data_IF_219319792930
#
_entry.id   IF_219319792930
#
_cell.length_a   1.000
_cell.length_b   1.000
_cell.length_c   1.000
_cell.angle_alpha   90.00
_cell.angle_beta   90.00
_cell.angle_gamma   90.00
#
_symmetry.space_group_name_H-M   'P 1'
#
loop_
_entity.id
_entity.type
_entity.pdbx_description
1 polymer ?
#
# COMPACT_ATOMS: atom_id res chain seq x y z
N UNK A 1 24.88 18.04 2.51
CA UNK A 1 24.48 17.43 1.75
C UNK A 1 23.36 17.99 0.50
N UNK A 2 23.92 18.70 -0.32
CA UNK A 2 22.45 18.81 -1.26
C UNK A 2 21.79 17.73 -1.82
N UNK A 3 20.52 16.74 -2.00
CA UNK A 3 20.40 16.08 -2.43
C UNK A 3 19.71 16.60 -4.03
N UNK A 4 20.47 16.20 -4.89
CA UNK A 4 19.78 16.73 -6.11
C UNK A 4 18.86 15.52 -6.99
N UNK A 5 17.75 16.13 -7.73
CA UNK A 5 16.71 15.25 -8.07
C UNK A 5 16.57 15.32 -9.60
N UNK A 6 17.06 14.54 -10.22
CA UNK A 6 17.60 14.44 -11.64
C UNK A 6 16.32 13.19 -12.36
N UNK A 7 16.21 13.75 -13.43
CA UNK A 7 15.47 12.91 -14.66
C UNK A 7 16.41 12.85 -15.70
N UNK A 8 16.75 11.13 -15.97
CA UNK A 8 16.90 10.49 -17.30
C UNK A 8 16.01 11.27 -18.40
N UNK A 9 16.82 12.28 -19.16
CA UNK A 9 16.03 12.42 -20.79
C UNK A 9 16.45 11.21 -21.68
N UNK A 10 15.98 11.36 -22.78
CA UNK A 10 16.76 10.44 -24.34
C UNK A 10 18.12 11.38 -24.33
N UNK A 11 19.05 10.61 -24.75
CA UNK A 11 20.54 10.78 -24.86
C UNK A 11 21.42 11.02 -24.06
N UNK A 12 21.04 10.31 -22.91
CA UNK A 12 21.66 10.70 -21.56
C UNK A 12 22.19 12.17 -20.52
N UNK A 13 21.16 13.03 -21.31
CA UNK A 13 21.20 14.25 -20.24
C UNK A 13 20.28 13.77 -19.72
N UNK A 14 20.48 14.70 -18.01
CA UNK A 14 20.26 14.55 -16.99
C UNK A 14 19.05 16.23 -16.65
N UNK A 15 18.36 15.69 -15.99
CA UNK A 15 17.24 17.67 -16.14
C UNK A 15 16.76 17.90 -14.41
N UNK A 16 16.96 18.77 -13.77
CA UNK A 16 16.28 18.78 -13.04
C UNK A 16 14.46 18.64 -12.98
N UNK A 17 14.62 17.95 -11.75
CA UNK A 17 13.36 17.05 -11.12
C UNK A 17 11.96 18.02 -10.27
N UNK A 18 12.62 18.98 -9.83
CA UNK A 18 12.27 19.92 -8.72
C UNK A 18 12.88 21.17 -8.74
N UNK A 19 12.25 22.42 -9.20
CA UNK A 19 11.95 23.84 -9.05
C UNK A 19 13.61 24.18 -7.99
N UNK A 20 13.95 23.80 -6.72
CA UNK A 20 15.05 23.84 -5.86
C UNK A 20 16.07 23.15 -5.91
N UNK A 21 16.08 21.95 -7.57
CA UNK A 21 17.34 21.36 -8.21
C UNK A 21 17.50 22.74 -9.19
N UNK A 22 16.84 23.06 -10.17
CA UNK A 22 16.42 23.87 -10.90
C UNK A 22 17.16 25.07 -10.17
N UNK A 23 17.04 26.07 -9.57
CA UNK A 23 17.80 27.36 -8.56
C UNK A 23 18.94 26.72 -8.21
N UNK A 24 19.04 25.83 -7.49
CA UNK A 24 20.70 25.45 -7.21
C UNK A 24 21.26 25.25 -8.22
N UNK A 25 21.35 24.58 -9.17
CA UNK A 25 22.14 24.30 -10.52
C UNK A 25 22.29 25.55 -11.35
N UNK A 26 21.43 26.58 -11.45
CA UNK A 26 21.64 27.84 -11.81
C UNK A 26 22.20 28.67 -11.01
N UNK A 27 22.09 28.60 -10.01
CA UNK A 27 22.86 29.82 -8.95
C UNK A 27 23.91 29.93 -8.31
N UNK A 28 24.17 28.43 -7.84
CA UNK A 28 25.87 27.97 -7.06
C UNK A 28 26.51 27.10 -8.34
N UNK A 29 25.67 26.38 -9.43
CA UNK A 29 27.13 25.19 -10.12
C UNK A 29 27.14 26.44 -11.56
N UNK A 30 28.94 26.73 -11.83
CA UNK A 30 28.94 27.23 -12.60
C UNK A 30 29.47 26.49 -14.18
N UNK A 31 28.76 27.10 -15.10
CA UNK A 31 29.13 26.45 -16.46
C UNK A 31 30.70 25.92 -16.27
N UNK A 32 31.00 24.29 -16.85
CA UNK A 32 31.97 23.94 -16.42
C UNK A 32 32.88 23.47 -14.99
N UNK A 33 31.88 23.43 -14.01
CA UNK A 33 31.99 23.12 -12.86
C UNK A 33 31.54 21.56 -12.93
N UNK A 34 32.73 20.69 -12.20
CA UNK A 34 32.79 19.25 -12.15
C UNK A 34 32.09 19.02 -11.01
N UNK A 35 30.57 18.16 -10.77
CA UNK A 35 29.63 18.08 -9.90
C UNK A 35 29.78 16.42 -9.39
N UNK A 36 30.48 16.08 -8.20
CA UNK A 36 30.14 14.77 -7.87
C UNK A 36 28.82 14.44 -7.12
N UNK A 37 27.89 13.38 -7.47
CA UNK A 37 27.06 13.25 -7.12
C UNK A 37 26.72 11.63 -7.04
N UNK A 38 25.77 11.39 -5.44
CA UNK A 38 25.54 9.83 -4.84
C UNK A 38 24.22 10.12 -5.89
N UNK A 39 23.91 8.93 -7.03
CA UNK A 39 23.12 8.51 -7.69
C UNK A 39 22.14 7.04 -6.79
N UNK A 40 20.88 7.72 -6.55
CA UNK A 40 19.80 6.77 -6.00
C UNK A 40 18.57 7.13 -7.19
N UNK A 41 18.19 5.82 -7.78
CA UNK A 41 17.17 5.15 -8.46
C UNK A 41 15.79 5.76 -7.68
N UNK A 42 14.96 6.28 -7.64
CA UNK A 42 13.71 6.43 -7.29
C UNK A 42 12.53 6.12 -8.10
N UNK A 43 12.33 4.72 -7.22
CA UNK A 43 10.58 4.63 -8.22
C UNK A 43 10.20 5.82 -8.61
N UNK A 44 9.06 5.26 -9.89
CA UNK A 44 8.20 6.43 -10.51
C UNK A 44 7.25 6.88 -9.37
N UNK A 45 7.06 7.81 -9.48
CA UNK A 45 6.17 8.26 -8.58
C UNK A 45 4.64 8.75 -8.94
N UNK A 46 4.78 8.68 -10.08
CA UNK A 46 3.37 8.72 -10.62
C UNK A 46 2.80 7.33 -11.19
N UNK A 47 3.58 6.08 -11.28
CA UNK A 47 3.17 4.95 -11.23
C UNK A 47 2.25 4.79 -10.21
N UNK A 48 3.17 5.46 -9.27
CA UNK A 48 2.40 4.58 -7.77
C UNK A 48 1.48 5.90 -7.32
N UNK A 49 1.29 6.93 -7.90
CA UNK A 49 -0.07 7.29 -7.62
C UNK A 49 -1.20 6.98 -8.60
N UNK A 50 -0.70 6.02 -9.54
CA UNK A 50 -2.07 5.54 -10.28
C UNK A 50 -2.11 4.45 -9.84
N UNK A 51 -1.00 3.18 -9.41
CA UNK A 51 -1.28 2.31 -8.27
C UNK A 51 -2.08 2.43 -6.97
N UNK A 52 -2.22 3.56 -6.47
CA UNK A 52 -2.94 3.97 -5.17
C UNK A 52 -3.90 4.01 -5.20
N UNK A 53 -4.32 5.10 -6.86
CA UNK A 53 -5.74 5.40 -7.37
C UNK A 53 -6.67 3.97 -7.54
N UNK A 54 -6.28 2.86 -8.04
CA UNK A 54 -6.28 1.68 -8.16
C UNK A 54 -6.98 1.15 -7.37
N UNK A 55 -6.04 0.59 -6.12
CA UNK A 55 -6.62 0.46 -4.46
C UNK A 55 -7.61 1.03 -3.78
N UNK A 56 -7.57 2.61 -4.13
CA UNK A 56 -8.64 3.17 -3.65
C UNK A 56 -10.05 3.09 -4.49
N UNK A 57 -9.96 2.85 -6.04
CA UNK A 57 -10.90 2.08 -6.71
C UNK A 57 -11.65 0.67 -6.02
N UNK A 58 -10.38 -0.04 -6.20
CA UNK A 58 -11.09 -1.64 -5.27
C UNK A 58 -11.74 -1.32 -3.69
N UNK A 59 -11.40 -0.62 -2.80
CA UNK A 59 -12.01 0.05 -1.37
C UNK A 59 -13.07 0.12 -2.02
N UNK A 60 -13.21 1.06 -2.66
CA UNK A 60 -14.97 1.64 -2.96
C UNK A 60 -16.13 0.99 -3.52
N UNK A 61 -15.45 -0.02 -4.53
CA UNK A 61 -16.37 -0.51 -5.40
C UNK A 61 -16.40 -1.82 -4.96
N UNK A 62 -15.82 -2.46 -3.43
CA UNK A 62 -15.76 -4.19 -3.26
C UNK A 62 -15.89 -4.11 -2.43
N UNK A 63 -17.03 -4.56 -1.66
CA UNK A 63 -17.67 -5.12 -0.40
C UNK A 63 -17.76 -6.22 -0.16
N UNK A 64 -17.26 -6.62 1.31
CA UNK A 64 -16.29 -8.08 1.36
C UNK A 64 -17.69 -8.98 1.21
N UNK A 65 -18.17 -9.71 0.46
CA UNK A 65 -19.34 -10.88 0.82
C UNK A 65 -18.48 -11.93 1.60
N UNK A 66 -18.69 -12.28 2.95
CA UNK A 66 -18.17 -13.34 4.26
C UNK A 66 -17.03 -12.44 5.01
N UNK A 67 -17.13 -11.20 5.46
CA UNK A 67 -16.90 -10.26 6.33
C UNK A 67 -15.42 -10.07 6.89
N UNK A 68 -14.96 -9.12 7.27
CA UNK A 68 -13.52 -8.86 7.22
C UNK A 68 -13.01 -9.87 8.95
N UNK A 69 -13.93 -10.64 8.61
CA UNK A 69 -13.50 -12.10 10.34
C UNK A 69 -12.45 -12.61 9.72
N UNK A 70 -11.50 -12.50 10.86
CA UNK A 70 -10.07 -13.60 10.47
C UNK A 70 -10.47 -14.96 10.81
N UNK A 71 -9.75 -15.50 10.37
CA UNK A 71 -9.38 -17.00 10.72
C UNK A 71 -9.44 -17.57 12.65
N UNK A 72 -8.99 -16.04 13.37
CA UNK A 72 -9.30 -16.56 14.90
C UNK A 72 -10.61 -15.99 15.11
N UNK A 73 -11.22 -15.34 14.82
CA UNK A 73 -12.45 -14.65 15.14
C UNK A 73 -13.19 -15.70 14.87
N UNK A 74 -13.01 -16.41 13.74
CA UNK A 74 -14.08 -17.91 13.18
C UNK A 74 -14.25 -18.92 14.38
N UNK A 75 -12.72 -19.09 14.66
CA UNK A 75 -12.59 -19.98 15.41
C UNK A 75 -12.61 -19.72 17.09
N UNK A 76 -13.32 -18.48 16.93
CA UNK A 76 -13.52 -18.05 18.72
C UNK A 76 -15.08 -18.18 18.51
N UNK A 77 -16.05 -18.40 17.46
CA UNK A 77 -17.26 -18.28 17.49
C UNK A 77 -17.67 -19.54 17.83
N UNK A 78 -16.88 -20.71 16.51
CA UNK A 78 -16.93 -21.84 16.80
C UNK A 78 -16.60 -22.01 18.16
N UNK A 79 -15.72 -22.18 18.39
CA UNK A 79 -15.22 -22.71 19.75
C UNK A 79 -16.30 -22.34 21.07
N UNK A 80 -16.89 -21.14 20.90
CA UNK A 80 -17.69 -20.46 22.00
C UNK A 80 -19.24 -21.67 21.32
N UNK A 81 -19.56 -21.68 20.45
CA UNK A 81 -20.92 -22.83 19.43
C UNK A 81 -20.41 -24.26 20.63
N UNK A 82 -19.12 -24.46 20.34
CA UNK A 82 -18.94 -25.74 20.70
C UNK A 82 -18.96 -25.94 22.53
N UNK A 83 -18.56 -24.94 23.21
CA UNK A 83 -18.39 -24.77 24.20
C UNK A 83 -20.18 -24.56 25.27
N UNK A 84 -20.74 -24.04 24.14
CA UNK A 84 -22.75 -23.83 24.55
C UNK A 84 -23.30 -24.97 24.42
N UNK A 85 -22.90 -26.12 23.50
CA UNK A 85 -23.41 -27.33 23.19
C UNK A 85 -22.73 -28.12 23.76
N UNK A 86 -21.73 -28.21 25.08
CA UNK A 86 -21.58 -28.75 26.06
C UNK A 86 -22.40 -28.58 27.58
N UNK A 87 -23.24 -27.03 27.78
CA UNK A 87 -24.16 -27.21 28.64
C UNK A 87 -25.23 -27.63 28.18
N UNK A 88 -25.96 -27.96 26.87
CA UNK A 88 -27.05 -28.33 26.64
C UNK A 88 -27.67 -27.96 25.14
N UNK A 89 -27.73 -28.53 23.92
CA UNK A 89 -28.38 -28.58 22.87
C UNK A 89 -27.74 -29.35 21.29
N UNK A 90 -28.27 -29.53 20.99
CA UNK A 90 -27.25 -30.18 19.54
C UNK A 90 -26.45 -29.49 18.76
N UNK A 91 -24.91 -29.93 18.81
CA UNK A 91 -23.64 -29.09 18.59
C UNK A 91 -23.81 -28.68 17.22
N UNK A 92 -24.43 -29.79 16.23
CA UNK A 92 -24.83 -29.65 14.73
C UNK A 92 -26.07 -28.36 14.25
N UNK A 93 -26.69 -27.90 15.06
CA UNK A 93 -27.30 -26.88 15.19
C UNK A 93 -26.71 -25.77 15.60
N UNK A 94 -25.66 -25.56 17.01
CA UNK A 94 -25.28 -24.38 17.19
C UNK A 94 -23.93 -23.74 16.10
N UNK A 95 -23.41 -24.99 15.02
CA UNK A 95 -22.49 -25.12 14.70
C UNK A 95 -23.13 -23.82 13.10
N UNK A 96 -24.21 -24.67 12.63
CA UNK A 96 -25.19 -23.99 11.45
C UNK A 96 -25.43 -22.48 11.81
N UNK A 97 -26.06 -21.96 13.34
CA UNK A 97 -26.55 -21.37 13.41
C UNK A 97 -24.98 -20.33 13.44
N UNK A 98 -24.06 -20.87 13.95
CA UNK A 98 -22.62 -20.12 13.94
C UNK A 98 -22.12 -19.63 12.22
N UNK A 99 -22.24 -20.51 11.66
CA UNK A 99 -21.99 -20.53 10.05
C UNK A 99 -23.23 -19.24 9.34
N UNK A 100 -24.12 -19.21 9.54
CA UNK A 100 -25.27 -18.13 8.99
C UNK A 100 -24.89 -17.53 10.00
N UNK A 101 -24.25 -17.08 11.08
CA UNK A 101 -24.17 -15.44 11.32
C UNK A 101 -22.75 -15.08 10.76
N UNK A 102 -21.93 -15.73 10.29
CA UNK A 102 -20.58 -15.40 9.71
C UNK A 102 -20.64 -15.15 8.30
N UNK A 103 -21.77 -15.57 7.89
CA UNK A 103 -21.71 -14.99 6.09
C UNK A 103 -22.59 -13.72 5.88
#
# INVERSE_FOLDING_TARGET
MAQLHLIKQSQGILIPATPETSDFLQSKCKLGSVLEADYKLVRNPAFHRRYFALLNLGFEYWEPTGGAISSNERRLITGYAKYLAAYGGSESALLDAAGQYLD
#
